data_IF_763073093003
#
_entry.id   IF_763073093003
#
_cell.length_a   1.000
_cell.length_b   1.000
_cell.length_c   1.000
_cell.angle_alpha   90.00
_cell.angle_beta   90.00
_cell.angle_gamma   90.00
#
_symmetry.space_group_name_H-M   'P 1'
#
loop_
_entity.id
_entity.type
_entity.pdbx_description
1 polymer ?
#
# COMPACT_ATOMS: atom_id res chain seq x y z
N UNK A 1 10.50 24.63 -11.29
CA UNK A 1 10.09 23.63 -10.74
C UNK A 1 9.90 22.37 -11.27
N UNK A 2 10.61 21.18 -11.08
CA UNK A 2 10.62 20.52 -11.53
C UNK A 2 9.19 19.27 -11.77
N UNK A 3 8.88 19.00 -13.02
CA UNK A 3 7.45 18.41 -13.16
C UNK A 3 7.67 17.01 -11.98
N UNK A 4 7.35 16.84 -10.91
CA UNK A 4 7.23 15.12 -10.42
C UNK A 4 5.59 14.98 -10.74
N UNK A 5 6.05 13.41 -11.19
CA UNK A 5 4.68 13.20 -11.73
C UNK A 5 4.03 12.24 -10.54
N UNK A 6 2.50 12.37 -9.91
CA UNK A 6 2.10 12.02 -9.02
C UNK A 6 2.19 10.36 -8.93
N UNK A 7 2.26 9.73 -9.80
CA UNK A 7 2.64 8.19 -9.61
C UNK A 7 4.13 8.22 -9.21
N UNK A 8 5.24 9.02 -9.93
CA UNK A 8 6.22 8.45 -9.45
C UNK A 8 7.00 9.04 -7.67
N UNK A 9 5.99 9.76 -7.52
CA UNK A 9 6.35 9.83 -5.44
C UNK A 9 5.63 8.63 -5.25
N UNK A 10 4.51 8.14 -5.89
CA UNK A 10 3.73 7.27 -5.13
C UNK A 10 4.42 6.04 -4.94
N UNK A 11 5.32 5.39 -6.01
CA UNK A 11 6.33 4.25 -6.22
C UNK A 11 6.99 4.60 -5.39
N UNK A 12 7.91 5.56 -5.55
CA UNK A 12 9.08 5.96 -4.25
C UNK A 12 9.03 5.98 -3.03
N UNK A 13 7.75 6.70 -2.32
CA UNK A 13 7.40 6.53 -1.19
C UNK A 13 6.16 5.90 -0.36
N UNK A 14 4.87 5.97 -1.59
CA UNK A 14 3.34 5.57 -1.17
C UNK A 14 3.07 3.82 -1.43
N UNK A 15 3.58 3.46 -2.02
CA UNK A 15 3.95 1.82 -2.38
C UNK A 15 4.41 1.06 -1.50
N UNK A 16 5.88 1.68 -1.00
CA UNK A 16 6.60 1.48 -0.35
C UNK A 16 5.96 0.93 1.34
N UNK A 17 5.58 1.83 1.70
CA UNK A 17 4.69 2.33 3.22
C UNK A 17 3.38 1.13 3.16
N UNK A 18 2.50 1.16 1.65
CA UNK A 18 1.74 0.13 1.99
C UNK A 18 1.66 -1.10 1.51
N UNK A 19 2.86 -1.68 0.82
CA UNK A 19 3.16 -2.89 0.71
C UNK A 19 4.20 -3.56 1.99
N UNK A 20 4.85 -2.69 2.86
CA UNK A 20 5.03 -3.21 4.21
C UNK A 20 3.63 -3.41 5.37
N UNK A 21 2.86 -2.55 5.22
CA UNK A 21 1.80 -2.79 6.09
C UNK A 21 1.12 -3.91 5.85
N UNK A 22 0.93 -4.39 4.59
CA UNK A 22 0.18 -4.92 3.96
C UNK A 22 0.65 -6.95 4.00
N UNK A 23 2.25 -6.80 3.98
CA UNK A 23 3.22 -7.84 4.39
C UNK A 23 3.18 -8.02 5.39
N UNK A 24 3.13 -7.53 6.33
CA UNK A 24 3.05 -7.40 7.57
C UNK A 24 1.65 -7.93 8.43
N UNK A 25 0.52 -7.49 7.83
CA UNK A 25 -0.94 -8.07 7.81
C UNK A 25 -0.61 -9.51 7.98
N UNK A 26 -0.74 -9.89 6.59
CA UNK A 26 -0.30 -11.65 5.99
C UNK A 26 0.03 -12.48 6.99
N UNK A 27 1.44 -11.86 7.54
CA UNK A 27 1.93 -12.64 8.20
C UNK A 27 1.57 -12.78 9.83
N UNK A 28 1.75 -11.75 10.27
CA UNK A 28 1.33 -11.24 11.86
C UNK A 28 -0.25 -11.67 12.10
N UNK A 29 -1.27 -11.00 11.24
CA UNK A 29 -2.97 -11.50 11.72
C UNK A 29 -3.23 -12.70 11.04
N UNK A 30 -2.60 -12.55 9.65
CA UNK A 30 -3.06 -14.02 8.62
C UNK A 30 -2.36 -14.71 9.21
N UNK A 31 -1.47 -15.57 10.10
CA UNK A 31 -0.57 -16.04 10.72
C UNK A 31 0.53 -17.00 9.10
N UNK A 32 0.61 -16.32 8.14
CA UNK A 32 1.13 -16.59 6.68
C UNK A 32 2.98 -16.65 6.77
N UNK A 33 3.33 -18.14 6.46
CA UNK A 33 4.95 -17.79 5.81
C UNK A 33 5.12 -16.47 4.76
N UNK A 34 6.37 -16.15 4.97
CA UNK A 34 6.98 -15.19 4.09
C UNK A 34 6.81 -15.46 2.81
N UNK A 35 7.18 -17.06 2.42
CA UNK A 35 6.73 -17.35 1.37
C UNK A 35 5.37 -17.52 0.41
N UNK A 36 4.35 -17.86 1.46
CA UNK A 36 2.86 -17.98 0.85
C UNK A 36 2.63 -16.62 1.23
N UNK A 37 2.62 -15.30 1.57
CA UNK A 37 2.53 -14.09 1.74
C UNK A 37 3.08 -13.20 0.32
N UNK A 38 4.19 -13.76 0.22
CA UNK A 38 5.31 -12.88 -1.42
C UNK A 38 4.49 -14.15 -2.47
N UNK A 39 4.36 -15.35 -2.50
CA UNK A 39 2.99 -15.72 -3.76
C UNK A 39 1.58 -15.32 -3.96
N UNK A 40 1.07 -14.81 -2.91
CA UNK A 40 -0.59 -14.00 -3.02
C UNK A 40 -0.08 -12.20 -3.18
N UNK A 41 1.11 -11.91 -3.02
CA UNK A 41 1.44 -10.48 -3.29
C UNK A 41 2.20 -10.18 -4.45
N UNK A 42 2.64 -11.50 -5.39
CA UNK A 42 2.63 -11.18 -6.57
C UNK A 42 4.63 -11.12 -6.71
N UNK A 43 5.11 -11.02 -5.65
CA UNK A 43 6.37 -10.58 -4.99
C UNK A 43 7.49 -12.11 -4.75
N UNK A 44 8.66 -11.34 -4.47
CA UNK A 44 10.07 -12.49 -4.15
C UNK A 44 9.94 -12.67 -2.61
N UNK A 45 9.72 -13.78 -1.91
CA UNK A 45 10.27 -13.86 -0.15
C UNK A 45 11.45 -12.54 -0.18
N UNK A 46 12.84 -12.63 -0.54
CA UNK A 46 13.16 -11.71 -0.40
C UNK A 46 12.76 -10.43 -0.20
N UNK A 47 11.96 -9.57 -1.22
CA UNK A 47 10.84 -8.54 -1.23
C UNK A 47 10.64 -8.70 -0.27
N UNK A 48 9.35 -9.76 0.38
CA UNK A 48 8.45 -9.84 1.81
C UNK A 48 9.21 -9.28 2.93
N UNK A 49 10.83 -10.18 2.85
CA UNK A 49 11.70 -9.90 3.95
C UNK A 49 12.43 -8.69 4.25
N UNK A 50 12.57 -8.13 3.15
CA UNK A 50 12.98 -6.52 2.81
C UNK A 50 11.78 -5.77 3.93
N UNK A 51 10.29 -5.94 3.43
CA UNK A 51 9.19 -4.71 3.87
C UNK A 51 8.96 -5.26 5.30
N UNK A 52 9.52 -6.34 5.85
CA UNK A 52 9.39 -6.79 7.42
C UNK A 52 10.45 -5.74 7.82
N UNK A 53 11.97 -6.17 7.32
CA UNK A 53 12.95 -5.44 7.98
C UNK A 53 13.38 -3.87 7.71
N UNK A 54 12.88 -3.68 7.00
CA UNK A 54 12.80 -2.26 6.28
C UNK A 54 12.00 -0.95 7.20
N UNK A 55 13.07 0.21 7.27
CA UNK A 55 12.62 1.85 7.65
C UNK A 55 12.20 2.64 6.39
N UNK A 56 12.06 1.93 5.44
CA UNK A 56 11.86 2.75 4.63
C UNK A 56 10.51 2.79 3.99
N UNK A 57 9.96 4.41 4.24
CA UNK A 57 8.73 5.01 4.32
C UNK A 57 8.38 4.47 5.94
N UNK A 58 9.21 4.53 7.08
CA UNK A 58 9.05 4.50 8.00
C UNK A 58 8.02 5.97 8.88
N UNK A 59 8.38 7.00 7.39
CA UNK A 59 7.42 8.36 8.25
C UNK A 59 6.18 8.36 7.69
N UNK A 60 5.60 7.73 6.53
CA UNK A 60 4.57 7.76 5.80
C UNK A 60 3.80 6.60 6.41
N UNK A 61 4.22 5.39 6.64
CA UNK A 61 3.86 4.22 7.07
C UNK A 61 3.12 4.41 8.58
N UNK A 62 3.99 5.41 9.12
CA UNK A 62 3.27 5.77 10.64
C UNK A 62 2.52 6.24 10.99
N UNK A 63 2.32 7.62 9.71
CA UNK A 63 1.09 8.03 9.13
C UNK A 63 0.00 7.65 8.69
N UNK A 64 -0.29 6.60 8.15
CA UNK A 64 -0.99 5.73 7.29
C UNK A 64 -1.36 4.90 8.29
N UNK A 65 -0.96 4.27 9.09
CA UNK A 65 -0.68 2.83 9.98
C UNK A 65 -2.28 3.49 11.38
N UNK A 66 -1.97 5.15 11.69
CA UNK A 66 -2.77 5.64 12.20
C UNK A 66 -4.02 6.44 11.97
N UNK A 67 -4.42 6.23 10.55
CA UNK A 67 -5.41 6.43 10.16
C UNK A 67 -6.55 5.09 9.91
N UNK A 68 -7.75 4.87 10.70
CA UNK A 68 -8.60 4.12 11.33
C UNK A 68 -9.03 3.56 9.66
N UNK A 69 -8.96 4.73 9.01
CA UNK A 69 -10.20 4.20 7.53
C UNK A 69 -9.31 4.02 6.57
N UNK A 70 -7.81 4.02 6.69
CA UNK A 70 -7.03 3.77 5.65
C UNK A 70 -6.94 1.84 6.41
N UNK A 71 -6.55 1.94 7.33
CA UNK A 71 -6.44 0.13 8.05
C UNK A 71 -7.55 -0.99 7.78
N UNK A 72 -8.96 -0.03 8.28
CA UNK A 72 -9.69 -0.94 7.43
C UNK A 72 -9.96 -1.34 6.08
N UNK A 73 -9.52 -0.33 5.28
CA UNK A 73 -9.55 -0.77 3.80
C UNK A 73 -8.36 -1.46 3.71
N UNK A 74 -7.15 -1.47 4.43
CA UNK A 74 -5.96 -2.46 4.09
C UNK A 74 -6.52 -3.79 4.65
N UNK A 75 -7.49 -3.80 5.71
CA UNK A 75 -7.82 -5.08 6.40
C UNK A 75 -9.04 -5.84 4.98
N UNK A 76 -9.43 -4.99 4.19
CA UNK A 76 -10.14 -5.55 3.45
C UNK A 76 -9.83 -5.99 2.30
N UNK A 77 -8.27 -5.39 1.87
CA UNK A 77 -8.06 -6.00 0.84
C UNK A 77 -7.10 -7.09 0.96
N UNK A 78 -6.20 -6.79 2.45
CA UNK A 78 -5.85 -8.30 2.54
C UNK A 78 -6.84 -9.32 2.72
N UNK A 79 -7.84 -9.10 3.42
CA UNK A 79 -9.03 -10.48 3.46
C UNK A 79 -9.06 -10.64 1.62
N UNK A 80 -9.12 -10.13 0.96
CA UNK A 80 -9.80 -10.55 -0.67
C UNK A 80 -8.17 -10.79 -1.32
N UNK A 81 -7.49 -10.70 -0.89
CA UNK A 81 -6.14 -11.32 -1.06
C UNK A 81 -5.74 -12.49 -1.08
N UNK A 82 -6.52 -13.26 0.16
CA UNK A 82 -6.19 -14.91 0.64
C UNK A 82 -7.45 -15.31 0.17
N UNK A 83 -8.81 -15.09 -0.07
CA UNK A 83 -9.77 -15.74 -0.22
C UNK A 83 -9.58 -15.67 -2.16
N UNK A 84 -9.12 -14.73 -2.92
CA UNK A 84 -9.40 -14.70 -4.35
C UNK A 84 -7.92 -14.10 -5.07
N UNK A 85 -7.76 -14.85 -5.66
CA UNK A 85 -6.41 -14.41 -6.99
C UNK A 85 -7.04 -13.67 -7.78
N UNK A 86 -7.86 -12.57 -7.05
CA UNK A 86 -8.23 -11.38 -7.78
C UNK A 86 -7.37 -10.09 -8.60
N UNK A 87 -7.16 -9.01 -8.95
CA UNK A 87 -6.78 -7.85 -9.40
C UNK A 87 -5.71 -7.14 -8.76
N UNK A 88 -4.58 -7.60 -7.88
CA UNK A 88 -3.27 -6.76 -6.99
C UNK A 88 -3.06 -5.97 -7.71
N UNK A 89 -3.38 -5.28 -8.49
CA UNK A 89 -2.95 -3.80 -9.32
C UNK A 89 -3.87 -3.27 -8.99
N UNK A 90 -4.95 -3.43 -9.00
CA UNK A 90 -6.16 -2.32 -8.59
C UNK A 90 -6.37 -2.24 -7.09
N UNK A 91 -6.28 -3.03 -6.48
CA UNK A 91 -6.02 -3.09 -4.92
C UNK A 91 -4.92 -2.27 -4.64
N UNK A 92 -3.85 -2.39 -5.25
CA UNK A 92 -2.94 -1.09 -4.73
C UNK A 92 -3.00 -0.22 -5.13
N UNK A 93 -3.60 -0.17 -6.49
CA UNK A 93 -4.06 1.13 -7.09
C UNK A 93 -4.93 2.05 -6.01
N UNK A 94 -6.17 1.31 -5.09
CA UNK A 94 -6.98 1.65 -4.11
C UNK A 94 -6.20 2.13 -3.24
N UNK A 95 -5.51 1.34 -2.28
CA UNK A 95 -4.51 1.92 -1.63
C UNK A 95 -3.92 3.17 -1.23
N UNK A 96 -3.23 2.57 -2.82
CA UNK A 96 -2.14 4.19 -2.81
C UNK A 96 -3.08 5.28 -2.93
N UNK A 97 -4.03 5.11 -3.63
CA UNK A 97 -5.47 6.52 -3.68
C UNK A 97 -5.14 6.73 -2.56
N UNK A 98 -6.13 6.16 -1.67
CA UNK A 98 -6.62 6.08 -0.19
C UNK A 98 -5.02 7.00 0.67
N UNK A 99 -4.20 6.34 0.31
CA UNK A 99 -2.70 6.65 1.36
C UNK A 99 -2.57 8.28 0.66
N UNK A 100 -2.79 8.77 -0.40
CA UNK A 100 -2.48 10.08 -0.70
C UNK A 100 -3.68 10.79 -0.65
N UNK A 101 -5.19 10.45 0.02
CA UNK A 101 -5.72 11.34 0.76
C UNK A 101 -6.04 11.79 2.56
N UNK A 102 -5.10 10.23 2.88
CA UNK A 102 -4.61 10.28 4.41
C UNK A 102 -3.42 11.53 4.43
N UNK A 103 -2.45 11.35 3.28
CA UNK A 103 -1.27 12.20 3.64
C UNK A 103 -1.63 13.71 3.05
N UNK A 104 -2.34 13.87 2.33
CA UNK A 104 -2.99 15.37 1.77
C UNK A 104 -3.65 15.98 3.13
N UNK A 105 -4.40 15.27 4.12
CA UNK A 105 -4.76 15.73 5.11
C UNK A 105 -3.74 16.21 6.27
N UNK A 106 -2.49 15.27 6.17
CA UNK A 106 -1.16 15.55 6.79
C UNK A 106 -0.43 16.21 6.58
N UNK A 107 -0.76 17.62 5.14
CA UNK A 107 0.12 18.20 4.84
C UNK A 107 0.77 18.55 3.51
N UNK A 108 0.76 17.42 3.04
CA UNK A 108 1.07 16.53 1.85
C UNK A 108 0.49 17.19 0.95
N UNK A 109 1.34 18.06 -0.47
CA UNK A 109 0.44 18.12 -1.58
C UNK A 109 0.48 17.32 -2.71
N UNK A 110 -0.19 16.87 -2.88
CA UNK A 110 -0.40 15.56 -4.01
C UNK A 110 -1.11 15.56 -4.95
N UNK A 111 -0.38 15.60 -6.22
CA UNK A 111 -1.59 15.67 -7.25
C UNK A 111 -2.50 14.64 -7.49
N UNK A 112 -3.41 14.71 -8.16
CA UNK A 112 -4.05 13.77 -8.58
C UNK A 112 -3.60 12.62 -9.40
N UNK A 113 -3.56 11.34 -9.53
CA UNK A 113 -3.55 10.47 -10.70
C UNK A 113 -4.10 10.12 -11.61
N UNK A 114 -4.13 9.26 -12.49
CA UNK A 114 -5.06 8.82 -13.66
C UNK A 114 -6.45 8.24 -12.78
N UNK A 115 -6.29 7.26 -11.74
CA UNK A 115 -6.87 6.34 -11.37
C UNK A 115 -7.62 7.32 -10.07
N UNK A 116 -7.13 8.40 -9.79
CA UNK A 116 -8.01 9.32 -9.06
C UNK A 116 -9.06 10.42 -10.15
N UNK A 117 -8.75 10.41 -11.17
CA UNK A 117 -9.52 11.67 -12.13
C UNK A 117 -10.09 10.38 -13.02
N UNK A 118 -10.19 9.37 -13.03
CA UNK A 118 -10.98 8.44 -13.87
C UNK A 118 -12.41 7.87 -12.81
N UNK A 119 -12.56 8.89 -12.00
CA UNK A 119 -14.03 8.16 -10.85
C UNK A 119 -14.99 7.60 -12.02
N UNK A 120 -15.03 6.60 -12.65
CA UNK A 120 -16.02 5.70 -12.54
C UNK A 120 -17.17 5.81 -11.71
N UNK A 121 -17.82 6.87 -11.85
CA UNK A 121 -19.19 6.87 -10.94
C UNK A 121 -19.96 5.27 -10.83
#
# INVERSE_FOLDING_TARGET
>A
MSLQLPCEFSVREILPAVRSIVAEKLIKEKNLSEYKAASLMGLTPAAVSNYLKSKRGSNLKSILEKDEKFMDLVSEVTNRIVSSNSNLSIYYCILCSEGKKVLNRHGYNLSPCLYETNEVK
#
